data_IF_098923579791
#
_entry.id   IF_098923579791
#
_cell.length_a   1.000
_cell.length_b   1.000
_cell.length_c   1.000
_cell.angle_alpha   90.00
_cell.angle_beta   90.00
_cell.angle_gamma   90.00
#
_symmetry.space_group_name_H-M   'P 1'
#
loop_
_entity.id
_entity.type
_entity.pdbx_description
1 polymer ?
#
# COMPACT_ATOMS: atom_id res chain seq x y z
N UNK A 1 -7.42 -14.48 -1.40
CA UNK A 1 -7.36 -12.74 -1.40
C UNK A 1 -6.58 -12.81 0.00
N UNK A 2 -5.18 -11.70 -0.91
CA UNK A 2 -4.38 -11.09 -0.65
C UNK A 2 -4.43 -10.74 0.87
N UNK A 3 -3.70 -11.14 1.80
CA UNK A 3 -4.26 -10.48 3.36
C UNK A 3 -3.29 -9.46 3.67
N UNK A 4 -4.11 -8.39 4.09
CA UNK A 4 -3.56 -7.11 4.35
C UNK A 4 -2.34 -7.56 5.10
N UNK A 5 -1.15 -6.57 5.20
CA UNK A 5 0.09 -6.47 6.01
C UNK A 5 -0.40 -5.75 7.28
N UNK A 6 -0.16 -6.71 8.45
CA UNK A 6 -0.28 -5.89 9.59
C UNK A 6 0.65 -4.97 10.84
N UNK A 7 1.25 -4.64 9.50
CA UNK A 7 2.89 -3.73 9.82
C UNK A 7 2.31 -2.10 9.57
N UNK A 8 3.09 -1.58 10.02
CA UNK A 8 3.37 0.55 9.60
C UNK A 8 4.05 -0.28 8.50
N UNK A 9 3.99 0.46 7.36
CA UNK A 9 4.51 0.99 6.76
C UNK A 9 6.20 1.95 6.68
N UNK A 10 7.25 1.45 6.38
CA UNK A 10 8.44 2.22 6.62
C UNK A 10 9.25 2.43 5.14
N UNK A 11 9.84 3.87 5.21
CA UNK A 11 10.31 4.64 4.01
C UNK A 11 11.09 3.49 3.15
N UNK A 12 12.11 2.68 3.78
CA UNK A 12 12.13 1.43 2.91
C UNK A 12 11.10 0.66 1.97
N UNK A 13 10.03 0.47 2.49
CA UNK A 13 9.09 0.27 1.61
C UNK A 13 8.46 0.94 -0.33
N UNK A 14 8.90 2.08 0.57
CA UNK A 14 8.59 3.20 -0.58
C UNK A 14 9.72 3.35 -1.60
N UNK A 15 11.17 2.99 -0.94
CA UNK A 15 12.37 3.02 -1.90
C UNK A 15 12.82 1.76 -2.68
N UNK A 16 12.40 0.33 -2.29
CA UNK A 16 12.32 -0.44 -3.02
C UNK A 16 11.42 -0.40 -3.87
N UNK A 17 9.91 0.15 -3.79
CA UNK A 17 9.04 0.23 -4.79
C UNK A 17 9.28 1.47 -5.93
N UNK A 18 10.11 2.41 -5.86
CA UNK A 18 11.12 2.99 -6.40
C UNK A 18 12.03 2.30 -7.11
N UNK A 19 13.35 1.62 -6.40
CA UNK A 19 13.82 1.02 -6.88
C UNK A 19 13.58 -0.24 -8.17
N UNK A 20 12.23 -0.48 -7.79
CA UNK A 20 12.34 -1.67 -8.74
C UNK A 20 11.20 -0.61 -10.19
N UNK A 21 11.01 0.43 -9.89
CA UNK A 21 10.19 0.84 -11.38
C UNK A 21 11.46 1.82 -12.07
N UNK A 22 12.57 1.74 -11.36
CA UNK A 22 14.07 2.18 -12.19
C UNK A 22 14.84 0.87 -12.45
N UNK A 23 14.23 0.05 -12.46
CA UNK A 23 15.12 -1.24 -13.20
C UNK A 23 14.55 -1.42 -14.74
N UNK A 24 15.33 -2.14 -15.77
CA UNK A 24 14.66 -2.18 -17.46
C UNK A 24 13.80 -2.67 -17.52
N UNK A 25 13.11 -4.09 -16.55
CA UNK A 25 12.14 -5.03 -16.59
C UNK A 25 10.65 -4.00 -16.60
N UNK A 26 11.16 -2.75 -15.72
CA UNK A 26 9.96 -1.57 -15.64
C UNK A 26 9.55 -1.01 -16.92
N UNK A 27 10.40 -0.92 -17.93
CA UNK A 27 10.47 0.36 -18.94
C UNK A 27 9.14 0.76 -19.42
N UNK A 28 8.08 -0.18 -19.67
CA UNK A 28 6.95 -0.21 -20.46
C UNK A 28 5.88 0.09 -19.00
N UNK A 29 6.00 0.37 -17.76
CA UNK A 29 5.45 0.69 -16.83
C UNK A 29 5.45 2.39 -16.64
N UNK A 30 4.74 3.14 -17.32
CA UNK A 30 4.37 4.66 -17.18
C UNK A 30 2.93 5.14 -17.92
N UNK A 31 2.97 6.58 -16.78
CA UNK A 31 1.17 7.09 -16.85
C UNK A 31 0.74 5.94 -15.56
N UNK A 32 0.93 5.23 -14.65
CA UNK A 32 0.32 4.45 -13.41
C UNK A 32 0.89 5.54 -12.25
N UNK A 33 -0.48 5.29 -11.30
CA UNK A 33 0.24 4.79 -9.95
C UNK A 33 0.22 3.71 -9.38
N UNK A 34 1.21 3.55 -8.61
CA UNK A 34 1.42 2.31 -7.65
C UNK A 34 1.40 2.55 -6.33
N UNK A 35 -0.08 2.02 -5.37
CA UNK A 35 -0.10 2.09 -4.33
C UNK A 35 1.28 1.20 -3.55
N UNK A 36 1.63 1.44 -2.72
CA UNK A 36 2.63 1.05 -1.89
C UNK A 36 1.94 1.17 -0.61
N UNK A 37 0.77 0.46 0.30
CA UNK A 37 0.08 1.25 1.38
C UNK A 37 0.10 -0.45 2.21
N UNK A 38 0.37 -1.73 1.91
CA UNK A 38 -0.18 -2.81 2.65
C UNK A 38 -1.67 -3.34 2.30
N UNK A 39 -2.70 -2.67 1.39
CA UNK A 39 -3.60 -3.25 1.38
C UNK A 39 -4.92 -2.66 1.94
N UNK A 40 -4.34 -1.54 2.23
CA UNK A 40 -5.50 -0.33 3.26
C UNK A 40 -6.81 -0.56 2.10
N UNK A 41 -6.56 0.15 0.72
CA UNK A 41 -6.98 0.28 -0.11
C UNK A 41 -7.67 -0.78 -1.05
N UNK A 42 -7.46 -1.48 -0.71
CA UNK A 42 -7.69 -2.89 -1.46
C UNK A 42 -8.24 -3.99 -1.27
N UNK A 43 -9.30 -3.58 -0.23
CA UNK A 43 -10.77 -4.76 0.51
C UNK A 43 -11.80 -3.67 0.82
N UNK A 44 -13.07 -4.14 1.05
CA UNK A 44 -13.91 -3.36 1.26
C UNK A 44 -14.11 -3.36 3.38
N UNK A 45 -13.20 -1.99 3.32
CA UNK A 45 -13.47 -1.58 4.89
C UNK A 45 -14.68 -0.32 4.59
N UNK A 46 -15.49 -0.96 5.85
CA UNK A 46 -16.22 0.27 6.59
C UNK A 46 -15.34 0.66 7.21
N UNK A 47 -15.06 2.28 7.05
CA UNK A 47 -14.02 2.64 7.78
C UNK A 47 -15.08 3.01 9.25
N UNK A 48 -14.87 1.91 10.24
CA UNK A 48 -15.08 2.12 11.31
C UNK A 48 -15.19 3.68 12.06
N UNK A 49 -16.34 4.32 11.93
CA UNK A 49 -16.19 5.36 12.15
C UNK A 49 -17.23 5.62 13.45
N UNK A 50 -17.38 4.19 14.21
CA UNK A 50 -17.88 3.84 15.43
C UNK A 50 -17.04 4.77 16.44
N UNK A 51 -17.51 5.37 17.24
CA UNK A 51 -17.01 6.05 18.25
C UNK A 51 -15.98 5.42 18.95
N UNK A 52 -14.71 5.67 19.51
CA UNK A 52 -14.30 4.75 20.77
C UNK A 52 -15.05 4.45 21.58
N UNK A 53 -14.97 2.97 21.82
CA UNK A 53 -15.45 2.68 22.86
C UNK A 53 -14.96 3.16 23.94
N UNK A 54 -15.67 4.46 24.47
CA UNK A 54 -15.58 5.19 25.71
C UNK A 54 -15.36 4.48 27.07
N UNK A 55 -14.83 4.36 28.13
CA UNK A 55 -15.33 3.34 29.07
C UNK A 55 -16.79 4.10 29.84
#
# INVERSE_FOLDING_TARGET
MPRRTERVGEPEDIAAAVAFLGFDDAAWITGHTLPVEGGVLTGPHPIDLSPPDTP
#
